data_IF_486443504815
#
_entry.id   IF_486443504815
#
_cell.length_a   1.000
_cell.length_b   1.000
_cell.length_c   1.000
_cell.angle_alpha   90.00
_cell.angle_beta   90.00
_cell.angle_gamma   90.00
#
_symmetry.space_group_name_H-M   'P 1'
#
loop_
_entity.id
_entity.type
_entity.pdbx_description
1 polymer ?
#
# COMPACT_ATOMS: atom_id res chain seq x y z
N UNK A 1 -7.43 22.85 60.10
CA UNK A 1 -6.64 23.27 59.07
C UNK A 1 -6.43 22.10 58.20
N UNK A 2 -6.11 21.12 58.59
CA UNK A 2 -5.85 19.55 57.36
C UNK A 2 -7.27 19.39 56.43
N UNK A 3 -8.18 19.68 56.64
CA UNK A 3 -9.11 19.25 55.46
C UNK A 3 -9.53 20.13 54.35
N UNK A 4 -9.03 21.39 54.58
CA UNK A 4 -8.53 22.28 53.51
C UNK A 4 -7.83 22.27 52.51
N UNK A 5 -6.44 22.02 52.78
CA UNK A 5 -5.50 21.23 52.00
C UNK A 5 -5.84 20.57 51.13
N UNK A 6 -6.58 19.34 51.40
CA UNK A 6 -6.43 18.05 50.09
C UNK A 6 -7.79 18.48 49.12
N UNK A 7 -9.24 19.47 49.14
CA UNK A 7 -9.69 19.85 48.32
C UNK A 7 -9.26 20.81 47.35
N UNK A 8 -8.25 21.47 47.81
CA UNK A 8 -7.25 22.22 46.52
C UNK A 8 -6.41 21.86 45.81
N UNK A 9 -5.76 20.96 46.31
CA UNK A 9 -4.62 19.91 45.23
C UNK A 9 -5.45 18.89 44.54
N UNK A 10 -7.24 18.37 45.06
CA UNK A 10 -7.49 17.56 43.93
C UNK A 10 -8.01 18.38 42.68
N UNK A 11 -9.03 19.59 43.30
CA UNK A 11 -9.06 20.92 42.23
C UNK A 11 -8.19 21.01 41.21
N UNK A 12 -7.35 21.57 41.48
CA UNK A 12 -5.62 21.45 40.70
C UNK A 12 -5.42 20.29 39.98
N UNK A 13 -5.48 19.56 40.06
CA UNK A 13 -5.45 17.70 39.42
C UNK A 13 -6.31 18.01 38.48
N UNK A 14 -7.80 17.95 38.69
CA UNK A 14 -8.98 18.11 37.94
C UNK A 14 -8.41 19.44 36.94
N UNK A 15 -7.98 20.47 37.26
CA UNK A 15 -7.86 21.86 36.33
C UNK A 15 -6.37 21.48 35.08
N UNK A 16 -5.68 20.83 35.33
CA UNK A 16 -4.82 20.26 34.65
C UNK A 16 -5.03 19.26 33.87
N UNK A 17 -5.80 18.42 34.27
CA UNK A 17 -6.26 17.06 32.82
C UNK A 17 -6.96 17.98 32.22
N UNK A 18 -8.14 18.86 32.09
CA UNK A 18 -8.78 19.70 31.42
C UNK A 18 -8.09 20.72 30.92
N UNK A 19 -7.35 21.02 30.84
CA UNK A 19 -6.52 21.95 30.19
C UNK A 19 -5.17 21.64 29.33
N UNK A 20 -4.76 19.98 29.51
CA UNK A 20 -3.78 19.44 28.25
C UNK A 20 -4.70 18.30 27.45
N UNK A 21 -5.77 18.46 27.36
CA UNK A 21 -6.24 18.02 26.37
C UNK A 21 -5.49 17.28 25.99
N UNK A 22 -4.69 15.83 25.43
CA UNK A 22 -3.80 15.39 24.89
C UNK A 22 -5.22 14.70 23.51
N UNK A 23 -5.31 16.27 22.79
CA UNK A 23 -5.44 15.83 21.27
C UNK A 23 -4.46 14.60 21.04
N UNK A 24 -5.08 13.37 20.75
CA UNK A 24 -4.49 12.65 20.21
C UNK A 24 -3.84 12.60 18.86
N UNK A 25 -3.04 13.34 18.52
CA UNK A 25 -2.79 13.69 17.25
C UNK A 25 -3.03 12.22 16.07
N UNK A 26 -3.85 12.50 15.81
CA UNK A 26 -4.24 11.32 14.32
C UNK A 26 -3.01 11.10 13.97
N UNK A 27 -2.88 9.90 13.39
CA UNK A 27 -1.88 9.51 12.41
C UNK A 27 -1.99 10.13 10.82
N UNK A 28 -1.03 10.88 10.20
CA UNK A 28 -1.88 11.67 9.14
C UNK A 28 -1.45 10.23 7.89
N UNK A 29 -2.41 10.35 7.02
CA UNK A 29 -3.19 9.64 6.02
C UNK A 29 -2.38 9.83 4.70
N UNK A 30 -1.23 9.02 4.05
CA UNK A 30 -1.37 9.63 2.27
C UNK A 30 -2.20 8.64 1.78
N UNK A 31 -2.28 9.56 0.77
CA UNK A 31 -3.55 8.34 -0.57
C UNK A 31 -2.43 8.48 -1.68
N UNK A 32 -2.67 7.51 -2.67
CA UNK A 32 -1.87 7.45 -3.55
C UNK A 32 -3.09 6.70 -4.84
N UNK A 33 -3.10 7.74 -6.32
CA UNK A 33 -4.04 6.55 -7.31
C UNK A 33 -3.40 6.09 -8.24
N UNK A 34 -3.59 5.18 -8.95
CA UNK A 34 -3.31 4.02 -9.61
C UNK A 34 -3.13 4.53 -10.81
N UNK A 35 -2.93 3.44 -11.75
CA UNK A 35 -2.55 3.79 -13.54
C UNK A 35 -3.37 4.40 -14.03
N UNK A 36 -3.48 5.05 -15.39
CA UNK A 36 -4.27 5.96 -15.65
C UNK A 36 -4.90 6.83 -15.05
N UNK A 37 -4.91 7.78 -14.12
CA UNK A 37 -5.53 8.43 -12.59
C UNK A 37 -4.59 9.39 -12.82
N UNK A 38 -5.28 10.03 -11.77
CA UNK A 38 -4.26 11.33 -11.21
C UNK A 38 -5.01 11.71 -9.50
N UNK A 39 -3.94 12.45 -8.69
CA UNK A 39 -4.63 12.76 -7.19
C UNK A 39 -6.07 13.31 -7.57
N UNK A 40 -6.64 14.21 -8.55
CA UNK A 40 -7.72 14.43 -8.30
C UNK A 40 -9.15 13.08 -8.78
N UNK A 41 -9.03 12.35 -9.30
CA UNK A 41 -9.50 11.18 -9.15
C UNK A 41 -10.08 10.35 -7.86
N UNK A 42 -9.02 10.98 -6.96
CA UNK A 42 -9.16 10.10 -5.46
C UNK A 42 -9.34 11.21 -4.45
N UNK A 43 -9.67 12.50 -4.78
CA UNK A 43 -10.38 13.89 -4.24
C UNK A 43 -11.52 13.10 -2.81
N UNK A 44 -12.99 12.78 -3.46
CA UNK A 44 -13.45 12.26 -2.90
C UNK A 44 -13.50 11.18 -2.10
N UNK A 45 -13.08 9.73 -2.58
CA UNK A 45 -12.23 9.39 -1.88
C UNK A 45 -11.38 9.26 -0.17
N UNK A 46 -10.39 10.75 -0.65
CA UNK A 46 -9.42 11.57 0.40
C UNK A 46 -10.55 12.14 1.37
N UNK A 47 -11.31 13.07 0.81
CA UNK A 47 -12.11 13.89 1.42
C UNK A 47 -13.10 12.83 2.50
N UNK A 48 -13.56 11.57 2.16
CA UNK A 48 -14.06 10.74 3.14
C UNK A 48 -13.28 9.76 4.19
N UNK A 49 -12.21 9.42 3.58
CA UNK A 49 -11.28 9.00 4.61
C UNK A 49 -10.90 10.71 5.93
N UNK A 50 -10.69 11.50 5.65
CA UNK A 50 -10.34 12.59 6.29
C UNK A 50 -11.53 13.02 7.56
N UNK A 51 -12.69 12.47 6.65
CA UNK A 51 -14.00 12.67 7.85
C UNK A 51 -14.12 11.79 8.50
N UNK A 52 -14.48 10.65 7.68
CA UNK A 52 -14.94 9.52 8.31
C UNK A 52 -13.86 9.01 9.44
N UNK A 53 -12.48 9.03 9.96
CA UNK A 53 -11.37 8.43 10.29
C UNK A 53 -11.15 10.01 11.08
N UNK A 54 -11.06 11.08 11.06
CA UNK A 54 -11.04 12.08 11.77
C UNK A 54 -9.23 12.73 11.45
N UNK A 55 -8.46 11.89 10.54
CA UNK A 55 -7.00 11.94 10.02
C UNK A 55 -6.93 13.06 9.43
N UNK A 56 -5.83 13.53 9.01
CA UNK A 56 -5.24 14.59 8.00
C UNK A 56 -4.90 13.88 6.42
N UNK A 57 -5.00 14.01 5.50
CA UNK A 57 -5.13 13.45 4.57
C UNK A 57 -4.25 13.65 3.45
N UNK A 58 -3.26 13.46 3.09
CA UNK A 58 -2.18 14.15 1.69
C UNK A 58 -2.59 13.08 0.79
N UNK A 59 -3.09 13.72 -0.25
CA UNK A 59 -3.38 13.04 -1.63
C UNK A 59 -2.39 13.70 -2.34
N UNK A 60 -1.67 12.62 -3.15
CA UNK A 60 -0.33 12.76 -3.45
C UNK A 60 -0.65 12.48 -4.80
N UNK A 61 -0.05 13.26 -6.06
CA UNK A 61 0.56 13.44 -7.17
C UNK A 61 1.49 13.05 -7.33
N UNK A 62 2.14 12.15 -8.49
CA UNK A 62 4.11 11.83 -9.14
C UNK A 62 3.43 12.43 -10.48
N UNK A 63 4.37 13.13 -10.60
CA UNK A 63 4.44 14.09 -12.04
C UNK A 63 3.44 14.84 -12.47
N UNK A 64 2.89 14.44 -13.86
CA UNK A 64 1.54 14.91 -14.22
C UNK A 64 0.07 14.04 -13.87
N UNK A 65 0.29 13.03 -12.88
CA UNK A 65 -0.68 12.06 -13.08
C UNK A 65 -0.94 11.04 -13.56
N UNK A 66 -1.64 11.36 -14.50
CA UNK A 66 -2.19 10.59 -15.76
C UNK A 66 -1.40 9.83 -16.55
N UNK A 67 -0.52 10.49 -17.13
CA UNK A 67 0.63 10.27 -17.71
C UNK A 67 2.02 9.75 -17.16
N UNK A 68 2.20 9.95 -15.96
CA UNK A 68 3.33 9.45 -15.67
C UNK A 68 2.75 8.23 -15.34
N UNK A 69 1.73 7.89 -14.37
CA UNK A 69 1.53 6.35 -14.17
C UNK A 69 1.15 5.40 -15.23
N UNK A 70 1.33 6.03 -16.53
CA UNK A 70 1.01 4.94 -17.87
C UNK A 70 2.60 4.97 -18.50
N UNK A 71 3.41 6.31 -18.46
CA UNK A 71 4.49 6.08 -19.22
C UNK A 71 5.92 6.28 -18.63
N UNK A 72 5.71 6.67 -17.58
CA UNK A 72 7.09 6.14 -16.48
C UNK A 72 7.09 5.35 -15.82
N UNK A 73 8.33 4.25 -15.90
CA UNK A 73 8.55 3.19 -14.84
C UNK A 73 8.13 3.43 -13.91
N UNK A 74 7.73 2.05 -12.79
CA UNK A 74 7.71 2.26 -11.77
C UNK A 74 8.86 2.48 -10.42
N UNK A 75 9.81 2.42 -11.37
CA UNK A 75 11.15 2.61 -10.44
C UNK A 75 11.43 4.01 -10.55
N UNK A 76 11.61 4.61 -11.61
CA UNK A 76 10.98 6.31 -11.63
C UNK A 76 9.76 6.81 -10.37
N UNK A 77 9.32 6.45 -10.77
CA UNK A 77 7.75 6.98 -9.82
C UNK A 77 8.30 6.90 -8.31
N UNK A 78 8.92 5.80 -8.41
CA UNK A 78 8.87 5.32 -6.86
C UNK A 78 9.97 6.44 -6.18
N UNK A 79 10.92 6.55 -7.12
CA UNK A 79 11.78 8.00 -6.26
C UNK A 79 11.14 9.27 -6.73
N UNK A 80 10.65 9.08 -7.39
CA UNK A 80 9.58 10.92 -7.27
C UNK A 80 8.90 11.04 -5.74
N UNK A 81 8.03 9.65 -5.69
CA UNK A 81 6.81 9.39 -4.41
C UNK A 81 8.11 9.72 -2.91
N UNK A 82 9.38 9.03 -2.95
CA UNK A 82 9.95 9.18 -1.91
C UNK A 82 10.57 10.39 -1.68
N UNK A 83 10.57 11.17 -2.88
CA UNK A 83 11.23 12.61 -3.31
C UNK A 83 10.45 13.48 -2.02
N UNK A 84 9.25 13.29 -2.96
CA UNK A 84 7.70 13.85 -2.72
C UNK A 84 7.23 14.04 -1.32
N UNK A 85 7.47 12.47 -0.42
CA UNK A 85 7.38 12.19 0.78
C UNK A 85 8.26 12.92 1.52
N UNK A 86 9.44 12.85 1.46
CA UNK A 86 10.43 13.30 2.16
C UNK A 86 9.97 14.95 2.36
N UNK A 87 9.69 15.82 1.55
CA UNK A 87 9.73 17.24 1.27
C UNK A 87 8.56 17.40 2.27
N UNK A 88 7.44 16.60 2.57
CA UNK A 88 6.83 16.50 3.88
C UNK A 88 6.67 16.43 5.00
N UNK A 89 7.01 17.66 6.13
CA UNK A 89 7.60 17.25 7.21
C UNK A 89 6.59 17.43 8.05
N UNK A 90 5.07 17.22 8.33
CA UNK A 90 4.10 17.12 8.61
C UNK A 90 3.82 15.08 8.56
N UNK A 91 4.62 14.52 7.62
CA UNK A 91 4.95 13.17 7.31
C UNK A 91 5.96 12.47 8.51
N UNK A 92 7.05 13.23 8.94
CA UNK A 92 8.36 12.56 9.79
C UNK A 92 7.70 11.81 10.70
N UNK A 93 6.80 11.68 11.79
CA UNK A 93 6.78 10.79 12.77
C UNK A 93 5.64 10.07 12.75
N UNK A 94 5.64 9.69 11.54
CA UNK A 94 5.05 8.27 10.84
C UNK A 94 3.84 8.58 10.10
N UNK A 95 2.98 8.09 9.36
CA UNK A 95 1.90 7.77 8.50
C UNK A 95 1.39 6.80 7.82
N UNK A 96 0.22 6.29 8.03
CA UNK A 96 -0.80 5.51 6.74
C UNK A 96 -0.78 5.71 6.05
N UNK A 97 -0.34 4.47 4.82
CA UNK A 97 -0.49 4.76 3.62
C UNK A 97 -1.71 3.90 2.91
N UNK A 98 -2.83 4.81 1.95
CA UNK A 98 -3.32 4.01 1.51
C UNK A 98 -3.09 4.03 0.15
N UNK A 99 -2.95 2.62 -0.74
CA UNK A 99 -2.05 3.08 -2.10
C UNK A 99 -3.34 1.99 -3.18
N UNK A 100 -4.18 2.59 -3.86
CA UNK A 100 -4.99 1.70 -5.03
C UNK A 100 -4.57 1.42 -6.31
N UNK A 101 -4.33 0.54 -6.84
CA UNK A 101 -4.32 -0.15 -8.15
C UNK A 101 -2.70 -0.41 -8.18
N UNK A 102 -1.72 -0.31 -8.83
CA UNK A 102 -0.60 0.38 -9.44
C UNK A 102 -0.23 1.33 -7.90
N UNK A 103 -1.02 2.22 -7.28
CA UNK A 103 -0.82 2.79 -6.25
C UNK A 103 -0.17 2.00 -4.92
N UNK A 104 -0.87 1.23 -4.34
CA UNK A 104 -0.44 0.26 -3.50
C UNK A 104 0.66 -0.88 -3.83
N UNK A 105 1.06 -1.00 -5.39
CA UNK A 105 2.52 -1.51 -5.32
C UNK A 105 3.88 -0.35 -5.14
N UNK A 106 3.44 1.20 -5.31
CA UNK A 106 4.26 2.27 -4.91
C UNK A 106 4.52 2.25 -3.36
N UNK A 107 3.32 2.45 -2.74
CA UNK A 107 2.91 2.35 -1.22
C UNK A 107 3.81 1.16 -1.41
N UNK A 108 3.96 0.46 -1.11
CA UNK A 108 4.79 -0.54 -0.94
C UNK A 108 5.91 -0.54 -1.10
N UNK A 109 6.23 -0.36 -2.31
CA UNK A 109 8.29 -0.09 -2.55
C UNK A 109 8.15 1.12 -1.85
N UNK A 110 7.54 2.34 -1.37
CA UNK A 110 7.98 2.92 -0.69
C UNK A 110 8.56 2.57 0.64
N UNK A 111 7.48 1.63 1.66
CA UNK A 111 7.31 1.42 2.53
C UNK A 111 8.69 0.00 2.86
N UNK A 112 8.99 -0.40 1.43
CA UNK A 112 10.46 -1.30 1.30
C UNK A 112 11.64 -0.25 1.11
N UNK A 113 11.41 0.14 0.62
CA UNK A 113 12.97 0.91 0.02
C UNK A 113 13.58 2.40 0.60
N UNK A 114 12.31 3.34 0.72
CA UNK A 114 12.60 4.59 1.00
C UNK A 114 12.35 5.01 2.44
N UNK A 115 11.43 4.61 3.51
CA UNK A 115 11.09 4.36 4.64
C UNK A 115 11.69 4.97 5.52
N UNK A 116 12.21 5.98 5.38
CA UNK A 116 13.06 7.42 6.24
C UNK A 116 11.77 7.91 6.93
N UNK A 117 10.77 8.68 6.60
CA UNK A 117 9.00 8.59 7.32
C UNK A 117 8.67 7.36 7.02
N UNK A 118 8.43 6.80 8.11
CA UNK A 118 8.22 5.54 8.40
C UNK A 118 6.56 5.37 8.25
N UNK A 119 6.27 4.16 7.38
CA UNK A 119 4.70 3.77 7.11
C UNK A 119 4.14 2.99 8.51
N UNK A 120 3.13 3.37 9.35
CA UNK A 120 3.03 2.70 10.39
C UNK A 120 1.86 1.62 9.93
N UNK A 121 0.89 2.08 9.06
CA UNK A 121 -0.03 1.26 8.72
C UNK A 121 -0.18 1.26 7.13
N UNK A 122 0.64 0.14 6.12
CA UNK A 122 0.27 0.16 4.87
C UNK A 122 -0.97 -0.59 4.59
N UNK A 123 -1.68 -0.02 3.90
CA UNK A 123 -3.15 -0.53 3.52
C UNK A 123 -3.00 -0.47 1.92
N UNK A 124 -3.20 -1.52 0.93
CA UNK A 124 -3.61 -1.27 -0.56
C UNK A 124 -4.99 -1.70 -0.66
N UNK A 125 -5.53 -1.23 -1.59
CA UNK A 125 -7.20 -1.46 -2.29
C UNK A 125 -6.61 -1.76 -3.92
N UNK A 126 -6.76 -3.45 -4.01
CA UNK A 126 -7.19 -4.08 -5.34
C UNK A 126 -5.95 -3.80 -6.15
N UNK A 127 -4.54 -3.85 -5.23
CA UNK A 127 -2.96 -3.55 -5.81
C UNK A 127 -2.97 -5.44 -5.93
N UNK A 128 -1.98 -5.13 -7.76
CA UNK A 128 -1.88 -5.96 -8.25
C UNK A 128 -0.46 -6.99 -7.58
N UNK A 129 -0.14 -7.36 -6.50
CA UNK A 129 0.95 -7.81 -5.70
C UNK A 129 1.53 -8.97 -6.42
N UNK A 130 0.67 -9.91 -7.07
CA UNK A 130 1.07 -11.15 -7.70
C UNK A 130 1.64 -10.85 -8.83
N UNK A 131 1.40 -9.57 -9.57
CA UNK A 131 1.32 -9.18 -10.98
C UNK A 131 -0.07 -9.46 -11.51
N UNK A 132 0.09 -9.07 -12.38
CA UNK A 132 -1.02 -9.13 -14.13
C UNK A 132 -0.54 -9.73 -15.19
N UNK A 133 -1.47 -10.61 -15.92
CA UNK A 133 -1.29 -11.07 -17.24
C UNK A 133 -2.73 -10.72 -18.39
N UNK A 134 -2.24 -10.66 -19.01
CA UNK A 134 -3.44 -10.16 -20.12
C UNK A 134 -3.03 -10.69 -21.60
N UNK A 135 -3.97 -10.89 -22.48
CA UNK A 135 -3.72 -11.42 -24.13
C UNK A 135 -2.53 -11.42 -24.82
N UNK A 136 -2.26 -9.84 -24.94
CA UNK A 136 -1.11 -9.43 -25.24
C UNK A 136 0.81 -9.28 -25.16
N UNK A 137 0.55 -10.02 -24.17
CA UNK A 137 2.40 -9.67 -23.59
C UNK A 137 3.18 -10.24 -24.17
N UNK A 138 3.49 -10.71 -25.17
CA UNK A 138 4.90 -11.24 -25.75
C UNK A 138 5.42 -10.11 -26.08
N UNK A 139 5.34 -9.12 -25.83
CA UNK A 139 6.82 -7.82 -26.01
C UNK A 139 6.89 -7.19 -24.44
N UNK A 140 6.28 -7.40 -23.28
CA UNK A 140 6.25 -7.14 -21.68
C UNK A 140 7.43 -6.92 -20.81
N UNK A 141 8.50 -8.10 -21.38
CA UNK A 141 9.65 -7.81 -21.19
C UNK A 141 10.93 -7.36 -22.19
N UNK A 142 10.44 -6.33 -23.15
CA UNK A 142 11.23 -5.72 -23.88
C UNK A 142 12.11 -4.66 -23.20
N UNK A 143 13.31 -4.05 -23.54
CA UNK A 143 13.89 -3.25 -22.59
C UNK A 143 12.98 -2.08 -22.95
N UNK A 144 12.66 -1.84 -24.28
CA UNK A 144 11.54 -0.67 -24.52
C UNK A 144 10.74 -0.40 -23.70
N UNK A 145 9.46 -1.57 -23.63
CA UNK A 145 8.43 -1.75 -22.57
C UNK A 145 8.88 -1.11 -20.97
N UNK A 146 9.69 -2.23 -20.48
CA UNK A 146 10.26 -2.08 -19.42
C UNK A 146 10.89 -0.41 -18.94
N UNK A 147 11.23 0.39 -19.83
CA UNK A 147 11.65 1.63 -19.35
C UNK A 147 10.61 2.60 -20.12
N UNK A 148 9.76 2.23 -20.40
CA UNK A 148 8.33 3.26 -20.94
C UNK A 148 7.17 3.25 -20.31
N UNK A 149 6.59 2.11 -19.61
CA UNK A 149 5.14 1.97 -19.66
C UNK A 149 5.53 0.94 -18.06
N UNK A 150 4.51 1.92 -16.77
CA UNK A 150 4.68 1.23 -15.73
C UNK A 150 4.00 -0.48 -15.64
N UNK A 151 2.84 -0.74 -16.44
CA UNK A 151 2.46 -2.07 -16.30
C UNK A 151 3.45 -2.82 -17.00
N UNK A 152 3.96 -2.78 -17.83
CA UNK A 152 5.87 -3.75 -18.09
C UNK A 152 6.23 -4.05 -16.04
N UNK A 153 6.18 -3.46 -15.52
CA UNK A 153 7.12 -3.34 -14.00
C UNK A 153 6.49 -4.22 -13.35
N UNK A 154 5.53 -4.76 -13.79
CA UNK A 154 4.63 -5.69 -12.70
C UNK A 154 3.67 -6.69 -13.63
N UNK A 155 4.19 -7.09 -14.72
CA UNK A 155 3.68 -8.21 -15.62
C UNK A 155 4.46 -9.00 -15.27
N UNK A 156 3.60 -10.66 -15.28
CA UNK A 156 3.72 -11.71 -14.47
C UNK A 156 2.97 -12.80 -15.68
N UNK A 157 4.11 -13.07 -16.24
CA UNK A 157 3.45 -14.56 -17.37
C UNK A 157 3.72 -15.68 -16.55
N UNK A 158 3.16 -16.56 -16.34
CA UNK A 158 3.32 -17.75 -15.64
C UNK A 158 4.10 -18.89 -16.25
N UNK A 159 3.87 -18.92 -17.88
CA UNK A 159 4.57 -19.49 -18.69
C UNK A 159 6.30 -18.72 -18.88
N UNK A 160 6.92 -17.93 -18.58
CA UNK A 160 7.92 -17.21 -19.01
C UNK A 160 8.79 -16.40 -17.36
N UNK A 161 8.61 -17.28 -16.69
CA UNK A 161 9.08 -17.13 -14.85
C UNK A 161 10.32 -16.55 -15.19
N UNK A 162 11.46 -17.33 -16.02
CA UNK A 162 12.55 -16.96 -16.55
C UNK A 162 12.51 -15.66 -16.57
N UNK A 163 12.15 -15.20 -17.80
CA UNK A 163 11.96 -13.58 -18.15
C UNK A 163 11.79 -12.63 -17.21
N UNK A 164 10.29 -12.95 -16.77
CA UNK A 164 10.12 -12.39 -15.57
C UNK A 164 10.88 -11.90 -14.25
N UNK A 165 11.95 -13.10 -13.96
CA UNK A 165 12.66 -12.63 -12.94
C UNK A 165 13.51 -11.91 -13.77
N UNK A 166 14.34 -12.10 -14.99
CA UNK A 166 15.46 -11.72 -15.60
C UNK A 166 15.09 -9.70 -16.11
N UNK A 167 14.33 -9.81 -16.59
CA UNK A 167 13.56 -8.50 -17.44
C UNK A 167 12.82 -7.34 -16.49
N UNK A 168 11.56 -8.51 -16.05
CA UNK A 168 10.77 -7.29 -15.25
C UNK A 168 11.60 -6.41 -14.62
N UNK A 169 11.16 -5.04 -14.08
CA UNK A 169 12.27 -4.37 -13.67
C UNK A 169 11.82 -3.77 -12.22
N UNK A 170 10.64 -3.97 -11.78
CA UNK A 170 9.46 -4.02 -10.42
C UNK A 170 9.39 -4.82 -9.95
N UNK A 171 8.47 -5.62 -9.75
CA UNK A 171 7.42 -6.35 -9.25
C UNK A 171 8.46 -7.79 -8.44
N UNK A 172 9.43 -8.30 -9.21
CA UNK A 172 10.16 -9.22 -8.86
C UNK A 172 11.41 -8.78 -7.69
N UNK A 173 11.85 -7.12 -7.46
CA UNK A 173 12.72 -6.93 -6.78
C UNK A 173 11.65 -6.30 -5.26
N UNK A 174 10.41 -6.13 -5.82
CA UNK A 174 10.05 -5.68 -4.52
C UNK A 174 9.42 -7.24 -3.75
N UNK A 175 8.88 -8.20 -4.44
CA UNK A 175 8.70 -9.28 -4.19
C UNK A 175 10.07 -10.23 -2.94
N UNK A 176 11.52 -9.54 -3.39
CA UNK A 176 12.54 -10.04 -3.26
C UNK A 176 12.65 -11.35 -4.08
N UNK A 177 12.35 -11.47 -4.84
CA UNK A 177 12.23 -12.82 -5.77
C UNK A 177 13.58 -12.82 -6.71
N UNK A 178 14.29 -11.54 -6.72
CA UNK A 178 15.60 -11.63 -6.97
C UNK A 178 16.14 -11.32 -5.72
N UNK A 179 17.45 -11.94 -5.54
CA UNK A 179 18.60 -11.46 -4.27
C UNK A 179 19.35 -10.48 -4.57
N UNK A 180 18.94 -9.13 -4.02
CA UNK A 180 19.35 -7.90 -4.64
C UNK A 180 20.33 -7.71 -2.81
N UNK A 181 21.14 -6.51 -3.20
CA UNK A 181 21.52 -5.65 -1.90
C UNK A 181 20.66 -5.12 -0.86
N UNK A 182 19.64 -4.91 -1.42
CA UNK A 182 18.73 -4.23 -0.35
C UNK A 182 17.58 -5.20 0.14
N UNK A 183 17.85 -6.56 -0.17
CA UNK A 183 16.76 -7.34 0.02
C UNK A 183 16.76 -7.73 1.34
N UNK A 184 17.11 -7.36 2.73
CA UNK A 184 17.54 -7.94 3.67
C UNK A 184 16.67 -6.77 4.33
N UNK A 185 17.26 -5.24 3.91
CA UNK A 185 16.29 -3.97 4.23
C UNK A 185 15.14 -3.93 3.85
N UNK A 186 14.62 -4.40 2.45
CA UNK A 186 13.37 -4.31 2.47
C UNK A 186 12.65 -5.31 3.14
N UNK A 187 12.83 -6.84 3.72
CA UNK A 187 12.06 -7.25 4.78
C UNK A 187 11.87 -6.72 5.65
N UNK A 188 12.96 -5.85 6.32
CA UNK A 188 13.12 -6.01 7.73
C UNK A 188 12.50 -4.38 7.60
N UNK A 189 12.31 -3.66 6.86
CA UNK A 189 11.48 -2.54 6.41
C UNK A 189 9.75 -2.86 6.55
N UNK A 190 9.42 -4.35 5.83
CA UNK A 190 7.99 -4.39 5.71
C UNK A 190 7.76 -5.14 7.11
N UNK A 191 8.67 -6.06 8.21
CA UNK A 191 8.61 -6.28 9.33
C UNK A 191 8.10 -5.09 10.37
N UNK A 192 8.56 -3.80 10.03
CA UNK A 192 8.37 -3.14 10.93
C UNK A 192 6.82 -2.01 11.01
N UNK A 193 6.37 -2.32 9.80
CA UNK A 193 4.96 -1.57 9.73
C UNK A 193 3.96 -2.51 11.04
N UNK A 194 3.33 -1.73 11.53
CA UNK A 194 2.15 -1.76 12.96
C UNK A 194 1.43 -2.90 12.06
N UNK A 195 0.53 -2.65 10.70
CA UNK A 195 0.05 -3.51 10.05
C UNK A 195 0.44 -3.39 8.67
N UNK A 196 0.04 -4.80 7.76
CA UNK A 196 -0.12 -4.48 6.28
C UNK A 196 -1.52 -5.25 5.76
N UNK A 197 -2.32 -4.09 5.30
CA UNK A 197 -3.72 -4.56 5.24
C UNK A 197 -3.90 -4.69 3.93
N UNK A 198 -4.31 -6.01 3.03
CA UNK A 198 -4.73 -5.86 1.50
C UNK A 198 -5.98 -6.03 1.20
N UNK A 199 -6.73 -5.18 0.48
CA UNK A 199 -8.37 -5.38 0.11
C UNK A 199 -8.65 -5.81 -1.14
N UNK A 200 -9.11 -6.41 -1.47
CA UNK A 200 -8.99 -7.14 -2.83
C UNK A 200 -10.70 -7.76 -3.40
N UNK A 201 -10.91 -7.97 -4.38
CA UNK A 201 -12.40 -8.12 -4.42
C UNK A 201 -12.00 -9.47 -5.64
N UNK A 202 -12.43 -10.43 -5.61
CA UNK A 202 -13.20 -11.15 -6.77
C UNK A 202 -13.89 -10.80 -7.83
N UNK A 203 -15.04 -9.44 -7.82
CA UNK A 203 -15.42 -8.69 -8.97
C UNK A 203 -14.36 -7.76 -9.51
N UNK A 204 -13.29 -7.53 -9.58
CA UNK A 204 -12.02 -6.81 -9.72
C UNK A 204 -12.04 -7.11 -11.51
N UNK A 205 -12.42 -6.63 -12.67
CA UNK A 205 -12.19 -6.69 -13.71
C UNK A 205 -11.22 -5.76 -14.39
N UNK A 206 -10.26 -5.65 -13.94
CA UNK A 206 -8.96 -5.05 -14.06
C UNK A 206 -7.66 -5.88 -13.74
N UNK A 207 -7.44 -6.73 -13.09
CA UNK A 207 -6.73 -7.06 -12.03
C UNK A 207 -6.79 -8.34 -12.79
N UNK A 208 -6.01 -9.19 -13.19
CA UNK A 208 -5.95 -10.58 -13.51
C UNK A 208 -5.04 -11.86 -13.30
N UNK A 209 -4.79 -12.32 -12.43
CA UNK A 209 -6.15 -12.54 -11.82
C UNK A 209 -6.31 -11.59 -10.59
N UNK A 210 -7.90 -11.14 -10.24
CA UNK A 210 -8.23 -10.92 -9.04
C UNK A 210 -7.54 -11.22 -8.03
N UNK A 211 -7.01 -12.14 -7.33
CA UNK A 211 -6.73 -12.94 -6.10
C UNK A 211 -5.07 -11.90 -5.94
N UNK A 212 -4.70 -11.86 -7.43
CA UNK A 212 -3.41 -10.71 -7.28
C UNK A 212 -2.98 -9.85 -6.24
N UNK A 213 -4.66 -9.38 -6.20
CA UNK A 213 -4.58 -8.23 -4.79
C UNK A 213 -4.48 -8.71 -3.23
N UNK A 214 -3.92 -10.19 -3.02
CA UNK A 214 -4.05 -10.74 -1.81
C UNK A 214 -2.58 -11.64 -2.09
N UNK A 215 -1.84 -11.55 -2.97
CA UNK A 215 -0.43 -11.90 -3.07
C UNK A 215 -0.60 -13.22 -3.76
N UNK A 216 -1.21 -14.04 -4.40
CA UNK A 216 -1.85 -14.76 -5.28
C UNK A 216 -1.41 -15.05 -6.67
N UNK A 217 -0.91 -15.42 -7.55
CA UNK A 217 -0.73 -15.81 -8.52
C UNK A 217 -0.88 -16.78 -9.83
N UNK A 218 -1.07 -16.62 -10.69
CA UNK A 218 -1.46 -18.36 -12.07
C UNK A 218 0.07 -18.76 -12.31
N UNK A 219 -0.13 -20.39 -11.72
CA UNK A 219 1.45 -21.59 -12.53
C UNK A 219 1.33 -21.39 -13.95
N UNK A 220 1.75 -22.37 -13.92
CA UNK A 220 2.43 -22.50 -15.33
C UNK A 220 0.99 -23.01 -16.42
N UNK A 221 0.40 -23.69 -15.21
CA UNK A 221 -1.17 -24.38 -16.12
C UNK A 221 -2.40 -22.99 -15.95
N UNK A 222 -2.25 -21.99 -15.49
CA UNK A 222 -2.90 -20.87 -14.97
C UNK A 222 -4.19 -21.67 -14.17
N UNK A 223 -3.44 -22.23 -13.32
CA UNK A 223 -4.31 -22.20 -11.52
C UNK A 223 -4.01 -21.10 -10.50
N UNK A 224 -4.72 -20.31 -10.12
CA UNK A 224 -4.64 -19.80 -9.29
C UNK A 224 -3.95 -20.34 -7.91
N UNK A 225 -2.46 -19.97 -7.40
CA UNK A 225 -1.86 -20.14 -6.32
C UNK A 225 -2.13 -19.74 -5.63
N UNK A 226 -2.87 -19.86 -4.49
CA UNK A 226 -2.35 -19.25 -2.70
C UNK A 226 -1.22 -18.62 -1.78
N UNK A 227 -1.38 -17.47 -1.29
CA UNK A 227 -0.29 -16.95 -1.23
C UNK A 227 0.66 -18.24 -0.55
N UNK A 228 -0.24 -18.51 0.91
CA UNK A 228 0.68 -19.25 1.65
C UNK A 228 1.41 -20.88 0.75
N UNK A 229 0.89 -21.07 -0.39
CA UNK A 229 1.56 -22.26 -1.29
C UNK A 229 2.51 -21.31 -2.09
N UNK A 230 2.90 -20.24 -1.57
CA UNK A 230 3.78 -19.35 -2.72
C UNK A 230 5.55 -19.77 -2.20
N UNK A 231 6.35 -19.27 -2.80
CA UNK A 231 7.72 -19.60 -2.38
C UNK A 231 8.44 -18.18 -1.71
N UNK A 232 7.41 -17.06 -2.16
CA UNK A 232 7.19 -16.14 -1.72
C UNK A 232 6.95 -16.14 0.32
N UNK A 233 6.16 -16.55 0.13
CA UNK A 233 5.31 -16.55 1.31
C UNK A 233 6.25 -18.20 2.38
N UNK A 234 6.29 -19.47 1.72
CA UNK A 234 6.75 -20.24 2.46
C UNK A 234 8.16 -19.65 2.87
N UNK A 235 9.26 -19.22 2.01
CA UNK A 235 10.23 -18.53 2.10
C UNK A 235 10.50 -17.05 3.46
N UNK A 236 9.37 -16.99 3.50
CA UNK A 236 9.27 -15.31 4.05
C UNK A 236 10.09 -14.64 3.36
N UNK A 237 10.10 -14.20 2.55
CA UNK A 237 10.65 -13.49 1.23
C UNK A 237 10.46 -12.14 1.69
N UNK A 238 9.53 -12.00 2.04
CA UNK A 238 9.24 -10.01 1.85
C UNK A 238 8.98 -9.84 3.62
N UNK A 239 8.74 -11.00 4.25
CA UNK A 239 8.46 -10.59 5.73
C UNK A 239 6.46 -10.77 5.87
N UNK A 240 6.28 -11.20 4.90
CA UNK A 240 4.60 -10.86 4.99
C UNK A 240 4.53 -12.36 6.09
N UNK A 241 4.77 -13.28 6.00
CA UNK A 241 4.99 -14.51 6.68
C UNK A 241 4.84 -14.28 8.67
N UNK A 242 6.25 -13.47 8.52
CA UNK A 242 6.03 -13.21 10.11
C UNK A 242 5.30 -12.42 10.32
N UNK A 243 4.67 -11.41 9.48
CA UNK A 243 3.67 -10.73 10.11
C UNK A 243 2.14 -11.21 10.97
N UNK A 244 1.75 -11.78 9.59
CA UNK A 244 1.13 -12.99 9.63
C UNK A 244 1.03 -13.55 11.10
N UNK A 245 2.05 -14.25 11.21
CA UNK A 245 2.33 -15.17 12.81
C UNK A 245 1.85 -14.36 14.24
N UNK A 246 2.20 -12.67 13.99
CA UNK A 246 2.11 -11.72 14.80
C UNK A 246 0.88 -11.02 14.55
N UNK A 247 -0.55 -11.37 13.86
CA UNK A 247 -1.53 -10.90 13.83
C UNK A 247 -1.43 -9.39 13.14
N UNK A 248 -0.33 -8.91 12.11
CA UNK A 248 -0.18 -7.90 11.66
C UNK A 248 -0.27 -7.72 9.75
N UNK A 249 -0.45 -9.17 9.35
CA UNK A 249 -0.93 -9.18 8.16
C UNK A 249 -2.58 -9.49 7.87
N UNK A 250 -3.20 -8.61 7.24
CA UNK A 250 -4.30 -8.95 7.27
C UNK A 250 -5.60 -8.75 5.38
N UNK A 251 -5.80 -9.50 5.38
CA UNK A 251 -6.41 -9.87 3.63
C UNK A 251 -7.95 -9.37 4.31
N UNK A 252 -8.44 -8.34 3.24
CA UNK A 252 -10.17 -8.09 3.39
C UNK A 252 -10.61 -8.71 2.25
N UNK A 253 -11.26 -8.74 1.70
CA UNK A 253 -12.33 -9.19 0.36
C UNK A 253 -13.67 -8.03 0.05
N UNK A 254 -14.07 -7.20 -0.61
CA UNK A 254 -15.04 -6.86 -0.99
C UNK A 254 -15.63 -7.19 -2.20
N UNK A 255 -16.43 -6.63 -2.31
CA UNK A 255 -17.61 -7.14 -3.51
C UNK A 255 -17.84 -6.00 -4.53
N UNK A 256 -16.97 -4.80 -4.39
CA UNK A 256 -16.95 -4.00 -5.47
C UNK A 256 -15.82 -4.31 -6.70
N UNK A 257 -16.79 -3.59 -7.57
CA UNK A 257 -15.14 -3.33 -8.83
C UNK A 257 -14.64 -2.76 -8.49
N UNK A 258 -13.37 -2.88 -9.88
CA UNK A 258 -11.92 -2.53 -9.34
C UNK A 258 -12.23 -0.64 -9.22
N UNK A 259 -12.93 0.19 -10.01
CA UNK A 259 -12.91 1.68 -9.68
C UNK A 259 -13.93 2.13 -8.61
N UNK A 260 -14.80 1.32 -8.47
CA UNK A 260 -15.62 1.22 -7.52
C UNK A 260 -15.19 1.47 -5.83
N UNK A 261 -13.94 1.22 -5.95
CA UNK A 261 -12.82 1.13 -4.13
C UNK A 261 -12.80 2.84 -4.06
N UNK A 262 -12.53 3.76 -4.80
CA UNK A 262 -13.27 5.00 -4.61
C UNK A 262 -13.92 5.38 -4.75
N UNK A 263 -15.16 5.28 -5.17
CA UNK A 263 -16.48 5.19 -5.15
C UNK A 263 -17.10 5.25 -3.90
N UNK A 264 -18.81 6.06 -3.90
CA UNK A 264 -19.25 5.97 -2.41
C UNK A 264 -19.97 4.64 -2.45
N UNK A 265 -20.01 3.90 -3.48
CA UNK A 265 -20.31 2.79 -3.59
C UNK A 265 -20.22 1.89 -2.48
N UNK A 266 -18.78 1.96 -2.41
CA UNK A 266 -17.92 1.15 -1.68
C UNK A 266 -17.35 1.40 -0.73
N UNK A 267 -17.78 2.80 -0.01
CA UNK A 267 -17.32 3.12 1.09
C UNK A 267 -17.78 2.68 2.38
N UNK A 268 -19.04 1.86 2.51
CA UNK A 268 -19.57 1.16 3.74
C UNK A 268 -18.78 -0.02 4.11
N UNK A 269 -18.11 -0.73 2.79
CA UNK A 269 -17.57 -2.26 3.41
C UNK A 269 -16.36 -1.46 3.45
N UNK A 270 -15.79 -0.55 2.89
CA UNK A 270 -14.35 -0.18 3.26
C UNK A 270 -14.21 0.42 4.75
N UNK A 271 -15.19 1.07 5.16
CA UNK A 271 -15.32 1.86 6.39
C UNK A 271 -15.47 0.65 7.89
N UNK A 272 -16.11 -0.66 7.36
CA UNK A 272 -16.05 -1.62 8.51
C UNK A 272 -14.62 -2.07 8.53
N UNK A 273 -14.05 -2.11 7.46
CA UNK A 273 -12.42 -3.10 7.06
C UNK A 273 -11.23 -1.66 7.60
N UNK A 274 -11.81 -0.56 7.51
CA UNK A 274 -10.49 0.45 7.76
C UNK A 274 -11.07 1.33 9.31
N UNK A 275 -12.27 1.28 10.01
CA UNK A 275 -12.10 1.99 11.27
C UNK A 275 -11.06 0.81 12.44
N UNK A 276 -10.81 -0.57 11.75
CA UNK A 276 -10.14 -1.34 12.38
C UNK A 276 -8.25 -0.85 12.88
N UNK A 277 -7.96 0.00 11.51
CA UNK A 277 -6.67 0.51 11.62
C UNK A 277 -6.23 2.42 11.68
N UNK A 278 -7.25 2.51 10.98
CA UNK A 278 -7.32 4.36 11.29
C UNK A 278 -7.99 5.06 12.19
#
# INVERSE_FOLDING_TARGET
MIQLLSFLSISFLYLYSNVFGNSLVSIPTVVLHGIASSASNMDNFSNWIETSFNTKVFNIEIGDGFKTSIYSPLTNQLVELCSTIYENEELKHGFNFIGMSQGGLLARGYAEQCNKYQVVNLITLVSPHGGVIYDFNWYAYSSFLQNHLSIAGYWRNPTELDKYLDKCSYLPVINNEKNTSVSDIQKTNIKSLKNFITIWSKNDELIDPPESGKFSFYDEEYNVIDIEDTILYKDDLLGIKYLAENNRFHIHETNCTHAQHRDPICFPQLYDILKLYL
#
